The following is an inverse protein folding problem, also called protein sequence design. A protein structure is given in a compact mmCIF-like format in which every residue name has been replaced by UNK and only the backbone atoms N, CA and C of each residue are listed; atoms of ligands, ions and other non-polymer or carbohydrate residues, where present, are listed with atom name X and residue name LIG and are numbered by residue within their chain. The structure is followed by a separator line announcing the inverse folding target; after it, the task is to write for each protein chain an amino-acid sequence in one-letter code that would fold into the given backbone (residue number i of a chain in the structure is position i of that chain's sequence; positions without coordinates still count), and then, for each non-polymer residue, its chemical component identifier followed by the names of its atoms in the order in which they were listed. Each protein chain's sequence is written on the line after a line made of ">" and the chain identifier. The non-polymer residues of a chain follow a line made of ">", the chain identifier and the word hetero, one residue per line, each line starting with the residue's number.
data_IF_166504635283
#
_entry.id   IF_166504635283
#
_cell.length_a   1.000
_cell.length_b   1.000
_cell.length_c   1.000
_cell.angle_alpha   90.00
_cell.angle_beta   90.00
_cell.angle_gamma   90.00
#
_symmetry.space_group_name_H-M   'P 1'
#
loop_
_entity.id
_entity.type
_entity.pdbx_description
1 polymer ?
#
# COMPACT_ATOMS: atom_id res chain seq x y z
N UNK A 1 -4.43 18.69 0.88
CA UNK A 1 -3.40 18.61 2.51
C UNK A 1 -4.46 18.43 3.59
N UNK A 2 -5.00 17.67 3.40
CA UNK A 2 -5.73 17.79 5.13
C UNK A 2 -4.67 18.02 6.34
N UNK A 3 -4.40 18.94 6.89
CA UNK A 3 -3.76 19.11 8.12
C UNK A 3 -5.22 18.11 8.92
N UNK A 4 -4.74 17.07 9.62
CA UNK A 4 -5.96 16.75 10.32
C UNK A 4 -5.08 17.11 11.68
N UNK A 5 -5.69 17.93 12.34
CA UNK A 5 -5.22 18.31 13.77
C UNK A 5 -5.08 17.35 14.79
N UNK A 6 -4.36 17.39 15.99
CA UNK A 6 -4.42 16.19 17.11
C UNK A 6 -5.57 15.16 17.22
N UNK A 7 -6.41 14.65 16.32
CA UNK A 7 -7.26 13.59 16.21
C UNK A 7 -6.36 12.29 15.98
N UNK A 8 -6.19 11.37 16.76
CA UNK A 8 -5.63 10.23 16.28
C UNK A 8 -6.69 9.52 15.21
N UNK A 9 -6.23 9.37 14.34
CA UNK A 9 -6.74 8.36 12.54
C UNK A 9 -7.02 6.85 12.85
N UNK A 10 -8.33 6.75 12.84
CA UNK A 10 -8.84 5.30 12.37
C UNK A 10 -7.60 4.73 11.79
N UNK A 11 -7.21 3.54 12.71
CA UNK A 11 -6.11 2.41 12.53
C UNK A 11 -6.53 1.96 11.03
N UNK A 12 -5.80 1.48 10.47
CA UNK A 12 -5.40 1.45 8.62
C UNK A 12 -4.82 -0.14 9.06
N UNK A 13 -4.14 -0.13 10.11
CA UNK A 13 -2.99 -1.30 9.82
C UNK A 13 -3.47 -3.01 10.85
N UNK A 14 -4.58 -2.78 9.90
CA UNK A 14 -5.18 -4.56 10.55
C UNK A 14 -4.97 -5.60 9.63
N UNK A 15 -5.22 -7.17 9.56
CA UNK A 15 -5.27 -8.15 8.39
C UNK A 15 -6.60 -7.81 7.35
N UNK A 16 -7.60 -7.84 7.80
CA UNK A 16 -9.23 -7.46 7.53
C UNK A 16 -9.00 -5.80 6.55
N UNK A 17 -8.24 -5.25 6.59
CA UNK A 17 -8.62 -3.86 6.31
C UNK A 17 -8.68 -3.82 4.97
N UNK A 18 -8.05 -4.63 3.91
CA UNK A 18 -8.40 -4.55 2.61
C UNK A 18 -9.82 -4.50 1.83
N UNK A 19 -10.31 -5.13 3.01
CA UNK A 19 -11.81 -5.63 3.13
C UNK A 19 -13.14 -4.71 3.70
N UNK A 20 -12.09 -4.27 4.31
CA UNK A 20 -12.84 -3.62 5.30
C UNK A 20 -14.20 -2.52 4.99
N UNK A 21 -14.84 -1.94 5.87
CA UNK A 21 -15.46 -0.96 5.61
C UNK A 21 -15.05 0.69 5.26
N UNK A 22 -13.67 0.22 6.16
CA UNK A 22 -12.89 1.53 6.47
C UNK A 22 -12.24 1.70 5.24
N UNK A 23 -11.69 0.84 4.30
CA UNK A 23 -11.39 0.58 3.02
C UNK A 23 -11.88 1.49 2.09
N UNK A 24 -13.24 0.68 2.14
CA UNK A 24 -14.37 1.34 1.19
C UNK A 24 -14.39 2.91 1.22
N UNK A 25 -14.55 3.58 2.59
CA UNK A 25 -14.66 4.76 2.82
C UNK A 25 -13.48 5.77 2.31
N UNK A 26 -12.51 4.88 2.29
CA UNK A 26 -11.06 5.45 1.95
C UNK A 26 -11.55 5.45 0.04
N UNK A 27 -11.81 4.41 -0.02
CA UNK A 27 -11.66 4.38 -1.71
C UNK A 27 -12.46 5.42 -2.69
N UNK A 28 -13.84 5.79 -1.54
CA UNK A 28 -14.76 6.48 -1.98
C UNK A 28 -14.49 8.11 -1.58
N UNK A 29 -13.87 8.27 -0.46
CA UNK A 29 -13.17 9.60 -0.42
C UNK A 29 -12.61 10.07 -1.73
N UNK A 30 -11.18 9.20 -1.62
CA UNK A 30 -10.45 9.59 -3.03
C UNK A 30 -11.70 9.76 -4.85
N UNK A 31 -12.00 9.14 -4.70
CA UNK A 31 -12.85 9.26 -5.65
C UNK A 31 -13.82 10.65 -5.63
N UNK A 32 -14.01 10.63 -4.50
CA UNK A 32 -14.57 11.97 -4.73
C UNK A 32 -13.69 13.16 -4.92
N UNK A 33 -12.59 12.98 -4.11
CA UNK A 33 -11.73 14.08 -4.04
C UNK A 33 -11.16 14.45 -5.30
N UNK A 34 -11.13 13.95 -6.01
CA UNK A 34 -10.75 13.74 -7.71
C UNK A 34 -11.63 13.77 -8.71
N UNK A 35 -13.02 14.26 -8.37
CA UNK A 35 -14.30 14.28 -9.29
C UNK A 35 -14.63 13.64 -9.44
N UNK A 36 -14.85 12.43 -9.24
CA UNK A 36 -15.72 11.16 -9.59
C UNK A 36 -16.83 10.71 -8.93
N UNK A 37 -17.44 12.24 -8.03
CA UNK A 37 -18.38 12.00 -6.95
C UNK A 37 -19.80 11.83 -8.25
N UNK A 38 -20.37 10.66 -7.48
CA UNK A 38 -21.57 10.36 -8.44
C UNK A 38 -21.55 9.58 -10.09
N UNK A 39 -20.20 9.70 -10.19
CA UNK A 39 -19.74 8.73 -12.01
C UNK A 39 -19.38 7.55 -11.63
N UNK A 40 -19.37 7.13 -12.68
CA UNK A 40 -19.55 5.45 -12.81
C UNK A 40 -18.33 5.15 -13.35
N UNK A 41 -17.22 4.14 -12.53
CA UNK A 41 -15.94 4.19 -12.42
C UNK A 41 -15.74 2.54 -12.90
N UNK A 42 -14.70 2.46 -13.64
CA UNK A 42 -13.70 0.79 -13.40
C UNK A 42 -12.60 1.01 -12.25
N UNK A 43 -12.26 0.33 -11.88
CA UNK A 43 -11.61 0.30 -10.39
C UNK A 43 -10.77 -0.71 -10.63
N UNK A 44 -8.96 -0.98 -10.70
CA UNK A 44 -7.88 -1.67 -10.49
C UNK A 44 -7.26 -1.56 -8.49
N UNK A 45 -7.43 -2.66 -8.63
CA UNK A 45 -6.74 -2.83 -6.73
C UNK A 45 -5.91 -3.48 -6.85
N UNK A 46 -4.56 -3.46 -5.97
CA UNK A 46 -4.05 -4.24 -5.53
C UNK A 46 -4.45 -5.40 -4.14
N UNK A 47 -3.30 -6.31 -4.42
CA UNK A 47 -3.01 -7.44 -3.28
C UNK A 47 -1.87 -7.53 -3.18
N UNK A 48 -1.34 -8.19 -1.83
CA UNK A 48 0.06 -8.78 -1.85
C UNK A 48 -0.04 -9.99 -2.61
N UNK A 49 0.96 -10.31 -2.98
CA UNK A 49 1.57 -11.48 -3.91
C UNK A 49 0.78 -12.97 -3.16
N UNK A 50 1.39 -12.98 -1.57
CA UNK A 50 0.61 -13.78 -1.41
C UNK A 50 -0.59 -13.98 -0.87
N UNK A 51 -1.32 -13.03 -0.80
CA UNK A 51 -2.49 -12.73 -1.02
C UNK A 51 -3.35 -13.07 -2.11
N UNK A 52 -2.71 -13.11 -3.28
CA UNK A 52 -3.65 -13.14 -4.65
C UNK A 52 -3.04 -14.76 -5.26
N UNK A 53 -1.64 -15.18 -4.75
CA UNK A 53 -0.96 -16.32 -5.42
C UNK A 53 -0.45 -17.47 -3.98
N UNK A 54 -0.94 -18.69 -4.40
CA UNK A 54 -0.42 -19.74 -3.48
C UNK A 54 0.98 -20.14 -4.18
N UNK A 55 1.72 -20.78 -3.48
CA UNK A 55 2.87 -20.94 -3.39
C UNK A 55 3.20 -21.99 -5.10
N UNK A 56 2.23 -22.55 -5.24
CA UNK A 56 2.39 -23.44 -6.92
C UNK A 56 1.98 -22.64 -7.67
N UNK A 57 1.57 -21.33 -7.81
CA UNK A 57 1.06 -20.43 -8.55
C UNK A 57 -0.26 -19.59 -9.27
N UNK A 58 -0.92 -20.77 -8.28
CA UNK A 58 -2.53 -20.81 -8.65
C UNK A 58 -3.07 -19.45 -7.85
N UNK A 59 -4.45 -18.81 -8.58
CA UNK A 59 -4.77 -17.71 -7.63
C UNK A 59 -5.17 -18.23 -6.67
N UNK A 60 -5.79 -17.79 -5.67
CA UNK A 60 -6.35 -17.48 -3.90
C UNK A 60 -7.60 -16.53 -5.02
N UNK A 61 -8.59 -17.44 -5.12
CA UNK A 61 -9.85 -17.10 -5.90
C UNK A 61 -10.73 -16.07 -4.16
N UNK A 62 -10.70 -16.68 -3.50
CA UNK A 62 -11.53 -16.07 -1.95
C UNK A 62 -11.32 -14.48 -1.67
N UNK A 63 -9.68 -14.64 -1.47
CA UNK A 63 -9.25 -12.91 -1.19
C UNK A 63 -9.69 -12.22 -2.08
N UNK A 64 -9.52 -12.62 -3.66
CA UNK A 64 -9.89 -11.60 -4.84
C UNK A 64 -10.93 -11.54 -5.13
N UNK A 65 -11.38 -12.18 -4.84
CA UNK A 65 -13.24 -11.89 -4.93
C UNK A 65 -14.01 -11.27 -3.56
N UNK A 66 -13.73 -11.65 -2.09
CA UNK A 66 -14.11 -11.06 -1.46
C UNK A 66 -13.50 -9.49 -1.61
N UNK A 67 -11.62 -8.82 -2.11
CA UNK A 67 -11.83 -7.20 -2.30
C UNK A 67 -12.48 -6.97 -3.39
N UNK A 68 -13.02 -7.80 -4.67
CA UNK A 68 -13.96 -7.24 -5.46
C UNK A 68 -15.03 -6.80 -4.94
N UNK A 69 -15.93 -8.10 -4.11
CA UNK A 69 -17.23 -7.60 -3.69
C UNK A 69 -17.27 -6.32 -2.44
N UNK A 70 -15.83 -6.50 -1.79
CA UNK A 70 -16.07 -5.34 -0.90
C UNK A 70 -16.28 -4.11 -1.41
N UNK A 71 -15.51 -3.69 -2.27
CA UNK A 71 -15.57 -2.31 -2.96
C UNK A 71 -16.88 -2.05 -4.23
N UNK A 72 -17.22 -2.89 -4.31
CA UNK A 72 -18.97 -2.72 -4.76
C UNK A 72 -20.00 -2.84 -3.88
N UNK A 73 -19.65 -3.20 -2.39
CA UNK A 73 -20.81 -2.42 -1.70
C UNK A 73 -20.44 -0.84 -1.64
N UNK A 74 -22.33 -0.72 -1.08
CA UNK A 74 -22.45 0.94 -1.05
C UNK A 74 -21.73 1.92 0.14
N UNK A 75 -21.24 3.11 -0.41
CA UNK A 75 -20.92 3.09 1.26
C UNK A 75 -21.75 4.96 1.53
N UNK A 76 -22.23 5.00 2.29
CA UNK A 76 -22.94 6.50 2.79
C UNK A 76 -22.32 7.62 2.90
N UNK A 77 -22.72 8.36 1.94
CA UNK A 77 -21.59 9.67 1.82
C UNK A 77 -22.58 10.13 2.90
N UNK A 78 -21.47 11.66 3.15
CA UNK A 78 -21.47 12.45 4.31
C UNK A 78 -22.25 13.80 3.61
N UNK A 79 -23.45 14.33 3.66
CA UNK A 79 -23.88 15.53 3.19
C UNK A 79 -24.41 15.10 1.69
N UNK A 80 -24.52 16.25 0.94
CA UNK A 80 -25.00 16.22 -0.67
C UNK A 80 -23.77 15.63 -1.03
N UNK A 81 -23.46 14.68 -1.12
CA UNK A 81 -22.15 14.21 -1.74
C UNK A 81 -22.65 12.60 -2.00
N UNK A 82 -22.47 12.30 -3.75
CA UNK A 82 -22.61 11.42 -4.15
C UNK A 82 -21.46 9.94 -4.39
N UNK A 83 -21.73 8.92 -3.80
CA UNK A 83 -20.94 7.83 -3.80
C UNK A 83 -20.74 7.37 -5.75
N UNK A 84 -19.32 7.60 -5.67
CA UNK A 84 -18.98 6.69 -7.13
C UNK A 84 -19.19 5.56 -7.33
N UNK A 85 -20.25 4.78 -8.66
CA UNK A 85 -20.71 3.53 -8.69
C UNK A 85 -19.37 2.85 -9.53
N UNK A 86 -18.70 1.77 -8.96
CA UNK A 86 -17.71 0.74 -9.24
C UNK A 86 -18.33 -0.01 -10.12
N UNK A 87 -18.57 -0.07 -11.36
CA UNK A 87 -19.32 -1.10 -12.08
C UNK A 87 -18.24 -2.26 -12.61
N UNK A 88 -17.26 -2.23 -12.58
CA UNK A 88 -16.08 -3.20 -12.78
C UNK A 88 -14.66 -3.39 -11.87
N UNK A 89 -14.43 -4.09 -11.10
CA UNK A 89 -13.67 -3.68 -10.41
C UNK A 89 -12.38 -5.21 -10.89
N UNK A 90 -10.96 -4.83 -11.08
CA UNK A 90 -10.02 -6.53 -10.91
C UNK A 90 -9.42 -5.82 -9.92
N UNK A 91 -8.93 -7.08 -9.23
CA UNK A 91 -7.68 -7.30 -8.49
C UNK A 91 -6.34 -7.92 -8.79
N UNK A 92 -5.71 -7.02 -8.78
CA UNK A 92 -4.43 -7.90 -9.46
C UNK A 92 -2.81 -7.40 -8.55
N UNK A 93 -2.02 -8.59 -8.31
CA UNK A 93 -0.81 -8.42 -7.45
C UNK A 93 -0.16 -7.28 -6.91
N UNK A 94 0.00 -6.42 -5.99
CA UNK A 94 0.49 -5.13 -6.25
C UNK A 94 1.56 -4.83 -7.15
N UNK A 95 2.84 -6.04 -6.30
CA UNK A 95 4.09 -5.82 -7.20
C UNK A 95 4.00 -5.96 -8.49
N UNK A 96 3.33 -6.84 -9.59
CA UNK A 96 3.02 -6.50 -10.31
C UNK A 96 2.44 -5.54 -11.66
N UNK A 97 1.73 -4.76 -10.82
CA UNK A 97 1.51 -3.49 -11.23
C UNK A 97 2.75 -3.20 -11.11
N UNK A 98 3.69 -2.79 -10.07
CA UNK A 98 5.15 -1.98 -10.04
C UNK A 98 6.19 -2.60 -11.52
N UNK A 99 5.98 -3.71 -11.84
CA UNK A 99 6.22 -4.05 -13.02
C UNK A 99 5.87 -3.77 -14.72
N UNK A 100 4.58 -3.71 -14.70
CA UNK A 100 3.59 -2.89 -15.60
C UNK A 100 3.93 -1.15 -15.85
N UNK A 101 4.16 -1.06 -14.65
CA UNK A 101 4.73 0.41 -14.72
C UNK A 101 6.26 0.44 -15.16
N UNK A 102 6.42 -0.14 -14.89
CA UNK A 102 8.17 -0.77 -15.44
C UNK A 102 8.22 -0.56 -17.18
N UNK A 103 7.75 -1.22 -17.58
CA UNK A 103 7.78 -2.01 -19.14
C UNK A 103 6.77 -0.90 -20.25
N UNK A 104 6.09 -0.32 -19.43
CA UNK A 104 5.24 0.53 -20.26
C UNK A 104 5.96 2.20 -20.04
N UNK A 105 6.15 2.82 -21.43
CA UNK A 105 6.73 3.49 -21.35
C UNK A 105 5.66 4.79 -22.31
N UNK A 106 5.98 6.16 -22.09
CA UNK A 106 5.67 6.80 -23.46
C UNK A 106 6.26 6.77 -24.56
N UNK A 107 5.41 7.06 -25.39
CA UNK A 107 6.08 6.93 -27.13
C UNK A 107 5.11 8.08 -27.83
N UNK A 108 5.90 9.41 -28.16
CA UNK A 108 4.70 10.22 -28.45
C UNK A 108 3.49 10.97 -27.83
N UNK A 109 2.16 10.69 -28.78
CA UNK A 109 1.37 10.85 -27.89
C UNK A 109 0.27 9.97 -27.03
N UNK A 110 1.08 8.38 -27.19
CA UNK A 110 0.18 6.97 -26.27
C UNK A 110 1.68 6.61 -25.73
N UNK A 111 1.65 5.30 -25.28
CA UNK A 111 2.36 4.65 -24.48
C UNK A 111 2.71 3.20 -25.07
N UNK A 112 3.57 2.60 -25.00
CA UNK A 112 4.17 1.37 -25.48
C UNK A 112 4.67 0.30 -24.71
N UNK A 113 5.02 -0.92 -24.90
CA UNK A 113 5.79 -1.68 -24.52
C UNK A 113 7.52 -1.59 -24.71
N UNK A 114 8.52 -1.20 -23.86
CA UNK A 114 9.36 -1.22 -24.00
C UNK A 114 9.80 -2.58 -23.96
N UNK A 115 10.23 -3.24 -25.34
CA UNK A 115 11.16 -4.33 -25.98
C UNK A 115 12.21 -4.74 -24.96
N UNK A 116 12.89 -3.77 -25.21
CA UNK A 116 14.17 -4.36 -23.95
C UNK A 116 14.22 -4.41 -22.68
N UNK A 117 12.90 -3.98 -21.86
CA UNK A 117 12.67 -4.10 -20.56
C UNK A 117 11.57 -5.56 -20.20
N UNK A 118 11.10 -5.76 -21.38
CA UNK A 118 10.30 -6.82 -21.63
C UNK A 118 11.32 -8.36 -21.60
N UNK A 119 12.44 -7.77 -22.15
CA UNK A 119 13.44 -9.08 -22.17
C UNK A 119 14.31 -9.71 -21.78
N UNK A 120 14.59 -8.82 -20.70
CA UNK A 120 15.41 -8.95 -19.38
C UNK A 120 14.33 -9.58 -17.90
N UNK A 121 15.48 -10.76 -16.76
CA UNK A 121 14.65 -10.87 -16.16
C UNK A 121 14.14 -9.62 -14.80
N UNK A 122 13.38 -9.34 -14.18
CA UNK A 122 13.31 -8.50 -13.38
C UNK A 122 12.69 -8.65 -12.05
N UNK A 123 13.85 -8.40 -11.03
CA UNK A 123 13.37 -7.97 -9.31
C UNK A 123 12.49 -6.93 -9.08
N UNK A 124 11.27 -7.17 -8.43
CA UNK A 124 11.04 -5.79 -8.29
C UNK A 124 10.63 -6.14 -6.45
N UNK A 125 10.74 -5.13 -5.21
CA UNK A 125 10.72 -4.96 -3.99
C UNK A 125 9.69 -4.21 -3.51
N UNK A 126 8.89 -4.31 -2.93
CA UNK A 126 7.69 -3.37 -2.92
C UNK A 126 7.98 -3.22 -1.51
N UNK A 127 7.89 -2.25 -0.55
CA UNK A 127 8.24 -2.33 0.83
C UNK A 127 7.43 -1.24 1.56
N UNK A 128 5.88 -2.30 1.67
CA UNK A 128 5.19 -1.30 2.00
C UNK A 128 4.72 -1.09 3.70
N UNK A 129 3.90 -0.60 4.06
CA UNK A 129 3.53 -0.56 5.55
C UNK A 129 4.04 -1.63 6.33
N UNK A 130 2.98 -3.07 6.34
CA UNK A 130 2.69 -4.10 6.72
C UNK A 130 3.67 -5.34 6.26
N UNK A 131 3.62 -5.20 5.09
CA UNK A 131 4.71 -6.50 4.12
C UNK A 131 5.93 -5.90 3.48
N UNK A 132 6.65 -6.53 3.06
CA UNK A 132 7.48 -6.60 1.63
C UNK A 132 7.07 -7.72 0.93
N UNK A 133 6.70 -7.24 -0.65
CA UNK A 133 6.18 -8.01 -1.53
C UNK A 133 7.68 -8.13 -2.18
N UNK A 134 7.83 -9.14 -2.77
CA UNK A 134 8.98 -9.34 -3.81
C UNK A 134 8.36 -10.44 -5.25
N UNK A 135 8.30 -9.92 -6.14
CA UNK A 135 8.56 -10.72 -7.51
C UNK A 135 9.71 -10.72 -8.27
N UNK A 136 9.53 -11.74 -9.21
CA UNK A 136 10.90 -11.91 -9.81
C UNK A 136 9.64 -12.13 -11.85
N UNK A 137 10.00 -11.39 -12.17
CA UNK A 137 9.40 -12.03 -13.68
C UNK A 137 10.36 -11.92 -15.04
N UNK A 138 10.02 -12.83 -15.16
CA UNK A 138 10.79 -13.55 -16.57
C UNK A 138 10.11 -13.93 -17.67
N UNK A 139 10.67 -13.52 -18.78
CA UNK A 139 9.66 -14.01 -19.96
C UNK A 139 8.23 -13.77 -19.92
N UNK A 140 7.95 -12.40 -19.37
CA UNK A 140 6.98 -12.12 -19.22
C UNK A 140 5.79 -12.98 -17.94
N UNK A 141 6.30 -14.02 -17.36
CA UNK A 141 5.35 -14.46 -16.24
C UNK A 141 6.43 -14.14 -14.95
N UNK A 142 5.72 -14.71 -14.25
CA UNK A 142 5.61 -14.42 -12.54
C UNK A 142 6.93 -16.16 -12.20
N UNK A 143 7.60 -15.76 -11.72
CA UNK A 143 8.41 -16.73 -11.41
C UNK A 143 8.41 -16.93 -9.99
N UNK A 144 6.89 -17.82 -9.83
CA UNK A 144 6.42 -18.02 -8.36
C UNK A 144 7.13 -18.96 -7.05
N UNK A 145 8.41 -19.71 -7.40
CA UNK A 145 9.37 -20.01 -6.78
C UNK A 145 10.43 -18.58 -6.07
N UNK A 146 10.30 -18.13 -6.51
CA UNK A 146 11.28 -16.76 -6.49
C UNK A 146 10.57 -15.60 -5.92
N UNK A 147 9.16 -15.61 -5.78
CA UNK A 147 8.42 -14.66 -5.38
C UNK A 147 7.76 -14.58 -4.54
N UNK A 148 6.96 -13.69 -3.60
CA UNK A 148 6.34 -13.71 -2.46
C UNK A 148 6.29 -12.69 -1.61
N UNK A 149 5.66 -12.63 -0.32
CA UNK A 149 5.30 -11.78 0.68
C UNK A 149 6.27 -11.97 2.15
N UNK A 150 7.11 -11.39 2.24
CA UNK A 150 7.65 -11.14 4.28
C UNK A 150 6.54 -10.31 4.83
N UNK A 151 5.95 -10.84 5.90
CA UNK A 151 5.70 -9.62 6.69
C UNK A 151 5.90 -9.31 7.60
N UNK A 152 6.93 -8.03 6.95
CA UNK A 152 7.79 -7.18 7.35
C UNK A 152 7.57 -6.11 6.64
N UNK A 153 7.66 -4.66 7.46
CA UNK A 153 7.07 -3.49 6.27
C UNK A 153 7.94 -1.92 7.21
N UNK A 154 7.49 -1.05 6.50
CA UNK A 154 8.02 -0.31 7.42
C UNK A 154 7.41 0.46 8.77
N UNK A 155 6.20 -0.33 9.13
CA UNK A 155 5.80 -0.38 10.47
C UNK A 155 6.68 -0.94 11.35
N UNK A 156 7.25 -2.11 11.25
CA UNK A 156 8.08 -3.33 12.24
C UNK A 156 9.42 -2.16 11.91
N UNK A 157 9.72 -1.80 11.20
CA UNK A 157 11.17 -0.18 11.39
C UNK A 157 10.85 0.81 11.90
N UNK A 158 9.38 1.40 12.21
CA UNK A 158 9.24 2.69 13.13
C UNK A 158 9.09 1.80 14.64
N UNK A 159 8.07 0.96 14.66
CA UNK A 159 8.09 0.19 15.94
C UNK A 159 9.41 -0.15 16.38
N UNK A 160 10.63 -0.92 15.98
CA UNK A 160 11.75 -1.18 16.79
C UNK A 160 12.72 0.37 17.05
N UNK A 161 12.22 1.68 15.80
CA UNK A 161 13.02 2.33 16.22
C UNK A 161 12.12 3.42 17.49
N UNK A 162 11.32 3.13 17.61
CA UNK A 162 10.29 3.76 18.86
C UNK A 162 10.84 2.89 20.35
N UNK A 163 11.08 1.58 19.95
CA UNK A 163 11.36 0.82 21.12
C UNK A 163 12.95 1.42 21.69
N UNK A 164 13.50 1.30 20.42
CA UNK A 164 14.96 1.47 21.21
C UNK A 164 15.26 2.85 21.58
N UNK A 165 14.35 3.63 21.10
CA UNK A 165 14.59 5.09 22.03
C UNK A 165 14.29 5.28 23.00
N UNK A 166 12.63 4.54 23.09
CA UNK A 166 12.05 4.37 24.80
C UNK A 166 13.07 3.96 25.51
N UNK A 167 13.50 2.43 25.22
CA UNK A 167 14.53 2.27 26.19
C UNK A 167 15.64 2.89 26.40
N UNK A 168 16.42 3.78 25.45
CA UNK A 168 17.44 3.96 25.59
C UNK A 168 17.25 5.62 26.53
N UNK A 169 16.05 6.02 26.42
CA UNK A 169 16.06 7.67 27.27
C UNK A 169 14.59 6.88 28.00
N UNK A 170 14.87 6.48 28.48
CA UNK A 170 13.44 5.60 29.49
C UNK A 170 12.17 6.50 29.30
N UNK A 171 12.11 6.15 28.40
CA UNK A 171 10.17 7.01 27.98
C UNK A 171 9.14 5.72 28.09
N UNK A 172 8.30 6.35 28.27
CA UNK A 172 6.91 4.97 28.65
C UNK A 172 6.13 5.39 27.00
N UNK A 173 6.19 6.69 26.55
CA UNK A 173 5.60 6.81 25.41
C UNK A 173 6.47 7.34 24.54
N UNK A 174 6.51 7.42 22.99
CA UNK A 174 6.83 8.25 22.16
C UNK A 174 6.04 8.19 20.77
N UNK A 175 6.03 10.10 20.61
CA UNK A 175 4.51 10.56 19.94
C UNK A 175 4.90 9.73 18.02
N UNK A 176 3.94 9.07 17.54
CA UNK A 176 4.32 8.82 16.14
C UNK A 176 5.36 10.25 14.94
N UNK A 177 5.30 11.11 15.31
CA UNK A 177 5.78 11.78 14.91
C UNK A 177 7.48 12.55 14.81
N UNK A 178 7.56 11.84 16.26
CA UNK A 178 9.29 11.97 16.22
C UNK A 178 9.66 10.63 16.02
N UNK A 179 8.97 9.39 16.03
CA UNK A 179 9.39 8.62 15.31
C UNK A 179 9.67 8.41 14.29
N UNK A 180 8.93 9.54 13.06
CA UNK A 180 8.93 9.29 11.94
C UNK A 180 10.47 10.13 11.64
N UNK A 181 10.18 10.96 12.39
CA UNK A 181 11.69 11.95 12.08
C UNK A 181 13.22 11.37 13.02
N UNK A 182 13.22 10.79 13.26
CA UNK A 182 13.87 9.46 13.77
C UNK A 182 14.83 9.06 12.91
N UNK A 183 13.77 8.17 11.97
CA UNK A 183 13.41 6.93 10.91
C UNK A 183 14.49 7.66 9.63
N UNK A 184 13.82 9.20 9.61
CA UNK A 184 14.15 9.71 8.06
C UNK A 184 15.57 10.86 8.41
N UNK A 185 15.79 11.12 10.17
CA UNK A 185 16.41 12.28 10.04
C UNK A 185 17.55 11.64 10.90
N UNK A 186 17.72 10.28 11.64
CA UNK A 186 18.32 9.69 12.69
C UNK A 186 18.42 10.75 13.87
N UNK A 187 17.44 11.39 14.12
CA UNK A 187 17.77 12.59 14.76
C UNK A 187 16.44 12.01 15.81
N UNK A 188 16.21 12.42 17.11
CA UNK A 188 14.97 12.94 17.56
C UNK A 188 14.90 14.05 18.57
N UNK A 189 14.51 14.83 18.65
CA UNK A 189 14.43 15.93 19.81
C UNK A 189 13.45 15.36 20.98
N UNK A 190 14.24 15.68 21.96
CA UNK A 190 13.68 15.46 23.11
C UNK A 190 13.96 16.62 24.29
N UNK A 191 13.38 17.03 24.91
CA UNK A 191 13.62 18.09 26.34
C UNK A 191 14.50 18.97 25.50
N UNK A 192 13.98 19.54 24.58
CA UNK A 192 14.61 20.56 23.91
C UNK A 192 15.96 20.45 23.35
N UNK A 193 16.26 19.09 23.02
CA UNK A 193 17.56 18.80 22.55
C UNK A 193 17.85 17.85 21.27
N UNK A 194 18.73 17.93 20.84
CA UNK A 194 18.45 16.83 19.34
C UNK A 194 19.95 15.66 19.70
N UNK A 195 19.17 13.90 19.48
CA UNK A 195 20.02 13.01 19.84
C UNK A 195 20.26 12.83 18.37
N UNK A 196 21.21 12.30 18.48
CA UNK A 196 21.59 11.34 17.36
C UNK A 196 21.01 9.94 17.50
N UNK A 197 20.43 8.87 17.05
CA UNK A 197 19.86 7.50 17.13
C UNK A 197 20.28 6.81 16.05
N UNK A 198 21.06 6.99 15.06
CA UNK A 198 21.72 6.05 13.83
C UNK A 198 22.40 5.30 14.37
N UNK A 199 21.92 4.18 15.32
CA UNK A 199 22.81 2.96 15.54
C UNK A 199 22.28 1.78 14.76
#
# INVERSE_FOLDING_TARGET
>A
IYSVGDVDGAPTQFEGYPVSGLNRVIVQHVLQDIGLSGRTVHAVSGLPVSAFYRKNGEQRSEPITKKQDSLKQAVRPLADMLSAGISFHEVIPEALAAWYDYVIVEEGDGTTLDADRLSVPVAIVDIGGRTTDYVVVKDQGILHASSGSLQCGMLNVKQRVADGIQERFDLETLGEQLVAQAVENKVVRLQGKDHDVAA
#
